data_IF_032200519501
#
_entry.id   IF_032200519501
#
_cell.length_a   1.000
_cell.length_b   1.000
_cell.length_c   1.000
_cell.angle_alpha   90.00
_cell.angle_beta   90.00
_cell.angle_gamma   90.00
#
_symmetry.space_group_name_H-M   'P 1'
#
loop_
_entity.id
_entity.type
_entity.pdbx_description
1 polymer ?
#
# COMPACT_ATOMS: atom_id res chain seq x y z
N UNK A 1 2.33 -71.72 48.55
CA UNK A 1 1.05 -70.25 49.07
C UNK A 1 1.81 -69.09 47.98
N UNK A 2 1.08 -68.84 46.98
CA UNK A 2 1.28 -67.90 46.08
C UNK A 2 1.74 -66.56 46.66
N UNK A 3 1.93 -65.21 46.40
CA UNK A 3 2.25 -64.18 46.41
C UNK A 3 2.19 -63.41 45.32
N UNK A 4 1.01 -62.84 44.62
CA UNK A 4 1.23 -61.72 43.65
C UNK A 4 1.70 -60.98 43.69
N UNK A 5 2.47 -60.38 43.04
CA UNK A 5 3.01 -58.91 43.11
C UNK A 5 1.72 -58.09 42.29
N UNK A 6 1.51 -57.01 42.18
CA UNK A 6 0.43 -56.33 41.28
C UNK A 6 1.19 -55.17 40.95
N UNK A 7 1.32 -54.87 39.07
CA UNK A 7 1.83 -53.73 39.17
C UNK A 7 1.25 -52.63 39.02
N UNK A 8 1.80 -51.10 39.64
CA UNK A 8 1.20 -50.17 39.74
C UNK A 8 1.61 -49.38 38.86
N UNK A 9 1.03 -49.21 37.56
CA UNK A 9 1.16 -48.10 36.71
C UNK A 9 0.63 -46.97 37.01
N UNK A 10 2.10 -46.14 37.15
CA UNK A 10 1.60 -44.55 37.35
C UNK A 10 1.29 -44.30 36.34
N UNK A 11 -0.35 -43.37 35.78
CA UNK A 11 -0.47 -42.45 35.33
C UNK A 11 -0.41 -41.16 35.78
N UNK A 12 0.70 -40.54 35.06
CA UNK A 12 1.12 -38.93 35.23
C UNK A 12 0.33 -38.21 34.25
N UNK A 13 -1.32 -37.72 34.42
CA UNK A 13 -1.93 -37.21 34.43
C UNK A 13 -1.24 -35.60 33.71
N UNK A 14 -0.64 -35.43 32.68
CA UNK A 14 -0.49 -33.96 32.40
C UNK A 14 -1.52 -33.40 32.42
N UNK A 15 -2.10 -32.32 33.15
CA UNK A 15 -2.66 -31.16 33.20
C UNK A 15 -2.23 -30.34 32.20
N UNK A 16 -2.58 -30.35 30.66
CA UNK A 16 -2.17 -28.99 29.96
C UNK A 16 -3.51 -28.53 30.58
N UNK A 17 -2.84 -27.34 31.07
CA UNK A 17 -4.01 -26.15 31.81
C UNK A 17 -3.91 -24.84 30.19
N UNK A 18 -5.10 -25.37 30.35
CA UNK A 18 -5.55 -24.34 28.75
C UNK A 18 -5.54 -22.75 29.90
N UNK A 19 -4.35 -22.18 29.03
CA UNK A 19 -3.95 -20.56 29.64
C UNK A 19 -5.53 -20.28 28.90
N UNK A 20 -6.16 -19.30 29.93
CA UNK A 20 -7.40 -18.81 30.17
C UNK A 20 -6.70 -17.23 28.94
N UNK A 21 -7.88 -17.59 27.76
CA UNK A 21 -7.45 -16.32 26.85
C UNK A 21 -7.25 -14.95 27.48
N UNK A 22 -6.37 -14.02 27.79
CA UNK A 22 -6.01 -13.01 28.15
C UNK A 22 -7.45 -11.77 27.94
N UNK A 23 -8.52 -11.93 28.24
CA UNK A 23 -9.64 -11.19 27.97
C UNK A 23 -9.77 -9.81 28.21
N UNK A 24 -8.54 -9.08 28.60
CA UNK A 24 -8.38 -7.36 29.19
C UNK A 24 -8.05 -7.09 28.48
N UNK A 25 -8.81 -6.02 27.36
CA UNK A 25 -8.46 -5.00 26.32
C UNK A 25 -7.16 -3.79 27.24
N UNK A 26 -6.14 -4.06 25.62
CA UNK A 26 -5.23 -3.18 26.03
C UNK A 26 -5.18 -2.49 24.75
N UNK A 27 -4.56 -0.81 24.48
CA UNK A 27 -3.82 -0.52 23.64
C UNK A 27 -3.52 -1.17 22.36
N UNK A 28 -3.75 -1.13 20.63
CA UNK A 28 -3.09 -2.01 20.14
C UNK A 28 -2.53 -0.92 19.27
N UNK A 29 -3.12 0.76 19.10
CA UNK A 29 -2.76 1.46 18.27
C UNK A 29 -3.46 2.85 18.87
N UNK A 30 -2.34 3.85 18.49
CA UNK A 30 -3.19 5.26 19.33
C UNK A 30 -2.29 5.99 18.79
N UNK A 31 -2.94 7.85 18.15
CA UNK A 31 -2.39 9.14 17.83
C UNK A 31 -2.61 9.89 19.00
N UNK A 32 -1.13 10.44 19.05
CA UNK A 32 -1.36 11.57 19.78
C UNK A 32 -2.43 13.03 19.33
N UNK A 33 -2.51 12.88 18.30
CA UNK A 33 -3.50 14.35 17.31
C UNK A 33 -3.68 13.70 16.07
N UNK A 34 -5.03 14.11 15.60
CA UNK A 34 -5.27 13.68 14.17
C UNK A 34 -4.50 15.19 13.62
N UNK A 35 -4.72 14.55 12.33
CA UNK A 35 -3.78 15.34 11.13
C UNK A 35 -4.19 16.90 11.36
N UNK A 36 -3.33 17.70 10.97
CA UNK A 36 -4.23 19.18 10.88
C UNK A 36 -5.43 19.63 9.76
N UNK A 37 -5.99 20.76 10.38
CA UNK A 37 -7.04 21.11 9.38
C UNK A 37 -8.21 20.28 10.70
N UNK A 38 -8.08 18.76 10.83
CA UNK A 38 -9.85 17.79 11.81
C UNK A 38 -9.53 18.70 13.21
N UNK A 39 -10.70 19.40 13.10
CA UNK A 39 -11.63 19.93 14.21
C UNK A 39 -12.41 18.76 14.94
N UNK A 40 -12.45 18.01 15.71
CA UNK A 40 -13.30 17.23 16.74
C UNK A 40 -14.94 17.85 16.58
N UNK A 41 -15.37 17.02 16.23
CA UNK A 41 -17.46 17.93 16.28
C UNK A 41 -17.93 17.28 17.27
N UNK A 42 -18.28 15.86 17.08
CA UNK A 42 -19.32 15.49 18.17
C UNK A 42 -19.34 14.29 18.11
N UNK A 43 -19.54 13.18 19.40
CA UNK A 43 -19.71 11.37 19.65
C UNK A 43 -20.45 11.26 17.54
N UNK A 44 -19.78 10.13 16.84
CA UNK A 44 -20.23 9.46 15.71
C UNK A 44 -21.59 8.80 16.11
N UNK A 45 -22.76 9.03 15.37
CA UNK A 45 -24.13 8.28 15.49
C UNK A 45 -23.81 7.02 15.85
N UNK A 46 -24.56 6.34 16.82
CA UNK A 46 -24.16 4.78 17.10
C UNK A 46 -24.59 3.94 16.13
N UNK A 47 -25.52 4.22 14.96
CA UNK A 47 -26.06 3.48 14.29
C UNK A 47 -24.95 3.90 12.53
N UNK A 48 -24.31 5.30 12.68
CA UNK A 48 -23.07 4.47 11.49
C UNK A 48 -22.60 3.87 11.71
N UNK A 49 -22.79 3.32 9.77
CA UNK A 49 -21.67 2.44 9.69
C UNK A 49 -20.61 2.34 9.04
N UNK A 50 -19.63 2.00 9.78
CA UNK A 50 -17.89 2.25 9.22
C UNK A 50 -17.63 0.85 9.24
N UNK A 51 -16.88 1.16 7.19
CA UNK A 51 -16.69 -0.01 6.95
C UNK A 51 -14.81 -0.19 7.23
N UNK A 52 -14.46 -1.38 8.15
CA UNK A 52 -13.75 -1.38 8.39
C UNK A 52 -12.62 -2.78 7.90
N UNK A 53 -11.50 -3.06 8.00
CA UNK A 53 -10.37 -3.74 7.77
C UNK A 53 -9.75 -4.15 8.86
N UNK A 54 -9.91 -5.83 8.98
CA UNK A 54 -8.73 -6.27 9.98
C UNK A 54 -7.65 -7.05 9.47
N UNK A 55 -6.35 -6.43 9.62
CA UNK A 55 -5.35 -7.61 9.30
C UNK A 55 -4.59 -8.11 10.37
N UNK A 56 -4.77 -9.76 9.87
CA UNK A 56 -4.29 -10.82 10.25
C UNK A 56 -2.83 -10.98 10.32
N UNK A 57 -1.92 -11.80 11.13
CA UNK A 57 -0.92 -11.97 10.95
C UNK A 57 -0.36 -13.24 10.39
N UNK A 58 0.64 -12.92 9.39
CA UNK A 58 0.73 -13.33 8.12
C UNK A 58 1.24 -14.93 8.90
N UNK A 59 1.09 -16.08 8.34
CA UNK A 59 1.42 -17.10 8.78
C UNK A 59 3.34 -17.89 8.60
N UNK A 60 3.58 -17.83 7.51
CA UNK A 60 5.22 -17.85 7.07
C UNK A 60 5.63 -16.91 6.38
N UNK A 61 6.06 -15.67 7.44
CA UNK A 61 6.50 -14.80 6.53
C UNK A 61 7.77 -15.24 6.09
N UNK A 62 8.78 -15.33 7.18
CA UNK A 62 10.04 -15.62 7.43
C UNK A 62 10.10 -16.35 5.87
N UNK A 63 9.41 -17.37 6.14
CA UNK A 63 10.02 -18.70 4.44
C UNK A 63 9.61 -18.03 3.50
N UNK A 64 8.76 -17.07 3.37
CA UNK A 64 8.54 -16.27 2.36
C UNK A 64 9.68 -15.43 2.11
N UNK A 65 9.60 -14.65 3.20
CA UNK A 65 11.24 -14.05 2.73
C UNK A 65 12.26 -14.46 2.64
N UNK A 66 12.37 -15.66 2.68
CA UNK A 66 13.91 -16.87 3.06
C UNK A 66 13.80 -16.93 1.14
N UNK A 67 12.30 -17.73 0.77
CA UNK A 67 12.00 -18.15 -0.62
C UNK A 67 12.59 -16.45 -1.41
N UNK A 68 12.21 -15.51 -1.32
CA UNK A 68 12.15 -14.01 -1.85
C UNK A 68 13.82 -13.84 -2.49
N UNK A 69 15.00 -14.41 -1.01
CA UNK A 69 16.08 -13.78 -1.43
C UNK A 69 16.61 -15.27 -2.47
N UNK A 70 16.06 -16.31 -2.10
CA UNK A 70 16.57 -17.30 -2.80
C UNK A 70 16.21 -17.42 -4.73
N UNK A 71 15.15 -16.63 -4.65
CA UNK A 71 14.44 -16.84 -6.31
C UNK A 71 15.48 -15.57 -6.96
N UNK A 72 16.11 -14.92 -6.28
CA UNK A 72 16.42 -13.73 -6.61
C UNK A 72 18.05 -13.19 -6.57
N UNK A 73 18.48 -14.06 -5.99
CA UNK A 73 19.94 -14.06 -5.48
C UNK A 73 20.44 -15.07 -7.26
N UNK A 74 21.32 -14.22 -8.24
CA UNK A 74 21.17 -15.09 -9.73
C UNK A 74 22.60 -15.87 -9.28
N UNK A 75 22.98 -16.08 -8.54
CA UNK A 75 24.07 -16.91 -7.70
C UNK A 75 23.06 -18.77 -7.50
N UNK A 76 21.93 -18.32 -7.10
CA UNK A 76 21.71 -19.27 -6.06
C UNK A 76 20.89 -20.33 -7.31
N UNK A 77 20.30 -21.44 -6.93
CA UNK A 77 19.94 -22.41 -7.60
C UNK A 77 18.21 -23.10 -8.13
N UNK A 78 17.67 -21.49 -7.27
CA UNK A 78 16.22 -21.17 -7.44
C UNK A 78 16.19 -20.38 -8.02
N UNK A 79 17.16 -18.82 -8.86
CA UNK A 79 16.77 -18.16 -9.47
C UNK A 79 15.67 -18.23 -9.90
N UNK A 80 15.29 -17.44 -10.32
CA UNK A 80 14.08 -17.17 -11.43
C UNK A 80 12.91 -17.96 -11.38
N UNK A 81 12.89 -19.05 -9.95
CA UNK A 81 11.75 -19.75 -9.79
C UNK A 81 10.81 -19.22 -8.93
N UNK A 82 10.28 -17.84 -9.55
CA UNK A 82 9.14 -17.43 -8.87
C UNK A 82 7.92 -18.21 -8.66
N UNK A 83 7.32 -18.22 -7.62
CA UNK A 83 6.00 -18.24 -7.16
C UNK A 83 4.38 -18.22 -7.58
N UNK A 84 3.52 -19.16 -7.82
CA UNK A 84 2.45 -18.73 -7.91
C UNK A 84 1.67 -17.63 -6.99
N UNK A 85 0.99 -17.22 -7.61
CA UNK A 85 -0.08 -16.68 -6.78
C UNK A 85 -0.56 -17.78 -5.57
N UNK A 86 -1.03 -19.17 -5.79
CA UNK A 86 -1.53 -19.90 -4.68
C UNK A 86 -0.46 -20.47 -3.83
N UNK A 87 1.08 -20.44 -4.18
CA UNK A 87 1.98 -21.03 -3.55
C UNK A 87 2.39 -20.07 -2.34
N UNK A 88 2.36 -18.22 -2.66
CA UNK A 88 2.61 -17.08 -1.78
C UNK A 88 1.23 -16.99 -1.14
N UNK A 89 0.01 -17.43 -1.79
CA UNK A 89 -1.28 -17.13 -0.89
C UNK A 89 -1.52 -18.26 0.09
N UNK A 90 -0.54 -19.34 0.24
CA UNK A 90 -0.48 -20.42 0.85
C UNK A 90 0.63 -20.02 2.09
N UNK A 91 1.57 -19.33 1.70
CA UNK A 91 2.37 -19.66 2.83
C UNK A 91 2.24 -17.93 3.57
N UNK A 92 1.42 -17.00 3.38
CA UNK A 92 1.09 -15.82 4.29
C UNK A 92 -0.62 -16.23 4.58
N UNK A 93 -1.11 -17.29 4.60
CA UNK A 93 -2.16 -17.72 5.00
C UNK A 93 -2.18 -17.47 6.68
N UNK A 94 -3.12 -16.63 7.61
CA UNK A 94 -3.06 -16.81 8.53
C UNK A 94 -3.08 -18.35 9.57
N UNK A 95 -2.17 -18.26 10.73
CA UNK A 95 -2.80 -19.70 11.49
C UNK A 95 -3.54 -20.19 11.50
N UNK A 96 -4.41 -21.31 11.64
CA UNK A 96 -5.63 -21.86 11.86
C UNK A 96 -5.78 -21.28 13.58
N UNK A 97 -5.00 -21.15 14.20
CA UNK A 97 -5.36 -20.62 15.43
C UNK A 97 -5.46 -19.10 15.83
N UNK A 98 -4.45 -18.28 14.62
CA UNK A 98 -5.22 -16.90 14.46
C UNK A 98 -6.52 -16.91 13.88
N UNK A 99 -7.14 -17.75 12.86
CA UNK A 99 -8.51 -17.43 12.25
C UNK A 99 -9.60 -17.98 13.15
N UNK A 100 -8.81 -19.05 14.11
CA UNK A 100 -10.01 -19.45 14.79
C UNK A 100 -10.40 -17.88 15.81
N UNK A 101 -9.50 -17.73 16.75
CA UNK A 101 -9.48 -16.27 17.76
C UNK A 101 -10.50 -15.66 17.44
N UNK A 102 -10.35 -15.28 15.73
CA UNK A 102 -10.56 -14.08 15.23
C UNK A 102 -11.75 -14.02 15.06
N UNK A 103 -12.03 -14.92 14.95
CA UNK A 103 -13.65 -16.09 14.28
C UNK A 103 -14.15 -16.07 15.70
N UNK A 104 -14.29 -16.60 16.93
CA UNK A 104 -14.04 -16.74 18.24
C UNK A 104 -14.57 -15.41 18.94
N UNK A 105 -13.93 -14.29 18.77
CA UNK A 105 -13.86 -13.02 18.73
C UNK A 105 -14.63 -12.01 18.00
N UNK A 106 -14.78 -12.35 16.53
CA UNK A 106 -16.03 -11.79 16.13
C UNK A 106 -17.57 -11.90 16.42
N UNK A 107 -17.55 -13.65 16.37
CA UNK A 107 -18.81 -13.97 16.85
C UNK A 107 -19.32 -13.58 18.24
N UNK A 108 -18.78 -13.52 18.87
CA UNK A 108 -19.03 -12.71 20.24
C UNK A 108 -19.72 -11.00 19.62
N UNK A 109 -19.73 -10.44 19.02
CA UNK A 109 -20.49 -9.65 18.61
C UNK A 109 -21.33 -9.74 17.57
N UNK A 110 -21.71 -11.10 17.17
CA UNK A 110 -23.07 -11.25 16.20
C UNK A 110 -22.44 -11.52 14.73
N UNK A 111 -21.45 -11.57 14.59
CA UNK A 111 -20.59 -11.85 13.07
C UNK A 111 -20.96 -13.30 12.44
N UNK A 112 -21.63 -13.74 11.57
CA UNK A 112 -21.75 -15.03 10.91
C UNK A 112 -19.83 -14.90 10.37
N UNK A 113 -19.40 -15.77 11.33
CA UNK A 113 -17.94 -15.92 10.70
C UNK A 113 -17.48 -16.85 9.33
N UNK A 114 -18.68 -17.83 9.00
CA UNK A 114 -18.79 -18.86 7.50
C UNK A 114 -19.09 -17.63 6.56
N UNK A 115 -19.31 -16.39 6.55
CA UNK A 115 -19.88 -15.49 5.35
C UNK A 115 -19.07 -14.20 5.14
N UNK A 116 -17.98 -13.90 6.46
CA UNK A 116 -17.09 -12.80 6.43
C UNK A 116 -15.76 -12.81 4.91
N UNK A 117 -16.23 -11.35 4.33
CA UNK A 117 -15.49 -11.41 3.04
C UNK A 117 -13.99 -11.03 3.63
N UNK A 118 -12.98 -11.80 3.03
CA UNK A 118 -11.76 -12.69 3.03
C UNK A 118 -11.14 -11.84 1.80
N UNK A 119 -9.58 -11.61 2.22
CA UNK A 119 -8.61 -11.43 0.89
C UNK A 119 -8.78 -13.04 0.35
N UNK A 120 -8.29 -13.53 -0.41
CA UNK A 120 -7.76 -14.82 -1.41
C UNK A 120 -6.92 -15.67 -0.23
N UNK A 121 -5.45 -14.88 0.74
CA UNK A 121 -4.98 -15.72 1.48
C UNK A 121 -5.67 -15.48 3.00
N UNK A 122 -7.05 -14.99 3.21
CA UNK A 122 -7.54 -15.21 4.13
C UNK A 122 -7.08 -14.08 5.33
N UNK A 123 -5.93 -13.47 5.12
CA UNK A 123 -5.10 -12.74 6.07
C UNK A 123 -5.93 -10.91 6.06
N UNK A 124 -6.69 -11.28 5.76
CA UNK A 124 -7.71 -9.36 5.79
C UNK A 124 -9.65 -9.82 5.72
N UNK A 125 -9.80 -9.22 6.77
CA UNK A 125 -11.30 -9.37 7.17
C UNK A 125 -11.89 -7.97 7.06
N UNK A 126 -12.67 -7.75 6.11
CA UNK A 126 -13.60 -7.05 5.92
C UNK A 126 -14.89 -6.92 6.33
N UNK A 127 -15.22 -6.07 6.96
CA UNK A 127 -16.86 -5.52 7.77
C UNK A 127 -17.34 -4.13 7.83
N UNK A 128 -18.81 -4.06 7.80
CA UNK A 128 -19.42 -3.16 8.12
C UNK A 128 -19.80 -2.97 8.98
N UNK A 129 -19.92 -2.16 10.51
CA UNK A 129 -20.40 -2.05 11.33
C UNK A 129 -20.52 -1.02 12.13
N UNK A 130 -22.01 -1.08 12.67
CA UNK A 130 -22.13 0.59 13.60
C UNK A 130 -21.55 0.75 14.36
N UNK A 131 -21.27 2.23 14.57
CA UNK A 131 -20.65 2.93 15.28
C UNK A 131 -20.23 2.33 17.22
N UNK A 132 -21.89 1.85 17.30
CA UNK A 132 -22.16 1.20 18.84
C UNK A 132 -21.48 -0.11 18.58
N UNK A 133 -21.50 -1.41 18.07
CA UNK A 133 -20.80 -1.74 18.34
C UNK A 133 -19.04 -2.53 17.98
N UNK A 134 -18.79 -1.10 16.54
CA UNK A 134 -17.29 -0.54 17.24
C UNK A 134 -16.70 -0.61 18.13
N UNK A 135 -17.20 0.35 18.33
CA UNK A 135 -16.61 0.84 20.15
C UNK A 135 -16.62 0.04 21.22
N UNK A 136 -17.49 -1.20 21.23
CA UNK A 136 -17.14 -2.16 22.36
C UNK A 136 -16.20 -3.37 21.95
N UNK A 137 -16.43 -3.14 20.42
CA UNK A 137 -15.41 -4.44 19.96
C UNK A 137 -13.90 -3.75 20.21
N UNK A 138 -13.45 -2.72 20.47
CA UNK A 138 -12.21 -2.17 20.04
C UNK A 138 -12.00 -1.15 21.40
N UNK A 139 -12.80 -1.14 22.30
CA UNK A 139 -12.73 -0.49 23.68
C UNK A 139 -12.59 1.02 23.32
N UNK A 140 -13.12 1.59 22.45
CA UNK A 140 -12.59 2.75 21.83
C UNK A 140 -14.01 3.66 21.63
N UNK A 141 -14.10 5.18 21.37
CA UNK A 141 -14.72 6.38 21.26
C UNK A 141 -14.61 6.58 19.18
N UNK A 142 -15.68 6.88 18.97
CA UNK A 142 -15.68 7.33 17.53
C UNK A 142 -15.86 8.63 17.65
N UNK A 143 -15.53 9.88 16.82
CA UNK A 143 -16.19 11.29 16.46
C UNK A 143 -16.35 11.51 15.49
N UNK A 144 -17.05 12.36 15.17
CA UNK A 144 -17.53 13.22 13.95
C UNK A 144 -16.21 13.96 13.68
N UNK A 145 -15.17 14.29 12.84
CA UNK A 145 -14.20 15.18 12.78
C UNK A 145 -14.82 15.76 11.50
N UNK A 146 -14.69 17.26 11.34
CA UNK A 146 -14.61 18.08 10.12
C UNK A 146 -13.26 18.46 10.25
N UNK A 147 -13.04 18.44 8.80
CA UNK A 147 -11.62 18.91 8.08
C UNK A 147 -12.03 20.89 7.54
N UNK A 148 -11.25 21.53 7.61
CA UNK A 148 -11.18 22.50 7.53
C UNK A 148 -11.57 23.05 5.63
N UNK A 149 -11.86 22.15 4.67
CA UNK A 149 -12.82 22.22 3.95
C UNK A 149 -13.87 21.48 3.42
N UNK A 150 -14.21 20.90 4.95
CA UNK A 150 -15.56 20.80 5.20
C UNK A 150 -15.62 18.88 5.36
N UNK A 151 -14.88 18.03 4.55
CA UNK A 151 -15.01 16.71 4.55
C UNK A 151 -15.43 16.22 5.97
N UNK A 152 -16.38 15.27 6.55
CA UNK A 152 -16.41 14.81 7.56
C UNK A 152 -16.41 13.05 7.75
N UNK A 153 -15.70 12.40 8.84
CA UNK A 153 -14.93 11.23 8.93
C UNK A 153 -15.35 11.04 10.54
N UNK A 154 -15.71 10.03 10.78
CA UNK A 154 -15.95 9.02 11.73
C UNK A 154 -14.71 8.43 12.06
N UNK A 155 -13.94 8.17 13.36
CA UNK A 155 -12.55 8.41 13.73
C UNK A 155 -12.74 8.04 15.17
N UNK A 156 -11.10 7.16 15.54
CA UNK A 156 -11.05 7.45 16.95
C UNK A 156 -9.60 7.76 16.92
N UNK A 157 -9.23 8.35 18.16
CA UNK A 157 -7.41 8.03 18.23
C UNK A 157 -6.71 7.55 18.96
N UNK A 158 -7.18 6.31 19.04
CA UNK A 158 -6.84 4.94 19.88
C UNK A 158 -7.57 4.24 19.91
N UNK A 159 -7.35 2.82 19.29
CA UNK A 159 -8.25 1.39 20.09
C UNK A 159 -7.53 0.32 20.54
N UNK A 160 -8.08 -0.55 21.20
CA UNK A 160 -7.61 -1.43 22.21
C UNK A 160 -8.26 -2.54 21.33
N UNK A 161 -7.47 -4.14 22.03
CA UNK A 161 -7.69 -5.35 21.67
C UNK A 161 -7.78 -6.43 22.58
N UNK A 162 -8.83 -7.15 22.85
CA UNK A 162 -8.11 -7.99 24.13
C UNK A 162 -6.59 -9.12 24.02
N UNK A 163 -6.21 -9.23 24.65
CA UNK A 163 -4.48 -9.00 25.32
C UNK A 163 -4.80 -10.57 24.15
N UNK A 164 -5.04 -11.59 24.07
CA UNK A 164 -5.16 -12.65 23.39
C UNK A 164 -4.85 -12.72 21.96
N UNK A 165 -5.29 -11.27 21.09
CA UNK A 165 -5.96 -10.90 19.68
C UNK A 165 -4.21 -10.07 19.50
N UNK A 166 -3.47 -9.40 20.45
CA UNK A 166 -2.25 -8.67 19.47
C UNK A 166 -1.14 -9.28 18.91
N UNK A 167 -1.25 -10.52 18.97
CA UNK A 167 -0.40 -11.41 18.17
C UNK A 167 -0.87 -11.93 17.00
N UNK A 168 -2.25 -11.76 16.67
CA UNK A 168 -3.26 -12.26 15.84
C UNK A 168 -3.86 -11.11 14.63
N UNK A 169 -3.34 -10.00 14.94
CA UNK A 169 -4.16 -8.93 14.68
C UNK A 169 -3.17 -7.75 14.29
N UNK A 170 -2.67 -7.66 13.08
CA UNK A 170 -1.25 -6.53 13.09
C UNK A 170 -1.83 -4.87 12.91
N UNK A 171 -3.44 -4.83 12.23
CA UNK A 171 -3.75 -3.53 12.41
C UNK A 171 -5.45 -3.77 11.74
N UNK A 172 -5.78 -2.67 12.60
CA UNK A 172 -7.61 -2.37 12.08
C UNK A 172 -7.56 -0.84 11.63
N UNK A 173 -7.92 -1.24 10.40
CA UNK A 173 -8.40 0.83 9.56
C UNK A 173 -9.93 1.11 9.10
N UNK A 174 -10.63 1.78 9.37
CA UNK A 174 -9.81 3.20 9.26
C UNK A 174 -9.52 3.90 10.76
N UNK A 175 -9.86 2.74 11.85
CA UNK A 175 -9.88 3.66 13.14
C UNK A 175 -8.84 4.81 13.43
N UNK A 176 -7.54 4.84 13.80
CA UNK A 176 -6.38 5.48 13.64
C UNK A 176 -6.60 6.64 12.29
N UNK A 177 -6.53 6.06 11.22
CA UNK A 177 -6.92 6.71 10.15
C UNK A 177 -7.33 7.69 9.46
N UNK A 178 -6.63 8.93 9.43
CA UNK A 178 -7.14 9.93 9.21
C UNK A 178 -6.82 10.53 7.30
N UNK A 179 -7.42 9.54 6.51
CA UNK A 179 -6.91 9.69 5.18
C UNK A 179 -7.91 10.46 4.12
N UNK A 180 -7.43 11.33 3.57
CA UNK A 180 -8.16 12.21 2.53
C UNK A 180 -8.75 11.85 1.26
N UNK A 181 -8.95 12.64 0.58
CA UNK A 181 -8.93 12.60 -1.01
C UNK A 181 -8.64 14.09 -1.37
N UNK A 182 -7.41 14.29 -1.78
CA UNK A 182 -7.33 15.74 -1.57
C UNK A 182 -7.56 15.65 -3.36
N UNK A 183 -8.38 17.53 -3.45
CA UNK A 183 -8.55 18.13 -5.10
C UNK A 183 -6.92 18.47 -5.04
N UNK A 184 -6.30 18.25 -5.93
CA UNK A 184 -4.83 18.80 -6.74
C UNK A 184 -5.70 19.60 -7.82
N UNK A 185 -5.34 21.01 -7.94
CA UNK A 185 -5.88 21.58 -9.44
C UNK A 185 -4.33 21.27 -9.93
N UNK A 186 -4.11 21.02 -10.98
CA UNK A 186 -2.68 20.97 -11.59
C UNK A 186 -2.71 21.92 -12.06
N UNK A 187 -1.83 22.52 -11.86
CA UNK A 187 -0.89 24.33 -12.23
C UNK A 187 -0.54 24.26 -14.08
N UNK A 188 -1.55 25.15 -14.98
CA UNK A 188 -1.04 24.67 -16.35
C UNK A 188 0.72 24.92 -16.52
N UNK A 189 1.18 24.33 -17.03
CA UNK A 189 2.44 24.11 -17.55
C UNK A 189 2.22 24.93 -18.88
N UNK A 190 3.23 26.04 -19.04
CA UNK A 190 3.31 26.44 -20.25
C UNK A 190 4.45 25.97 -21.15
N UNK A 191 4.24 25.60 -22.28
CA UNK A 191 5.09 24.88 -22.84
C UNK A 191 5.30 25.29 -24.20
N UNK A 192 7.27 25.70 -24.41
CA UNK A 192 7.48 26.06 -25.80
C UNK A 192 8.63 25.99 -25.70
N UNK A 193 9.39 24.77 -26.14
CA UNK A 193 10.77 24.77 -27.03
C UNK A 193 10.91 23.38 -27.83
N UNK A 194 11.19 23.47 -28.27
CA UNK A 194 12.09 23.50 -29.88
C UNK A 194 12.65 21.94 -29.67
N UNK A 195 12.58 20.58 -30.07
CA UNK A 195 13.80 19.63 -29.60
C UNK A 195 15.30 20.00 -30.05
N UNK A 196 16.32 20.11 -28.78
CA UNK A 196 17.80 20.03 -28.74
C UNK A 196 18.03 18.56 -29.31
N UNK A 197 19.32 18.65 -29.78
CA UNK A 197 19.86 17.34 -30.46
C UNK A 197 21.05 17.02 -28.91
N UNK A 198 21.76 18.16 -28.15
CA UNK A 198 22.56 18.04 -27.08
C UNK A 198 22.39 17.50 -25.70
N UNK A 199 20.46 16.89 -25.22
CA UNK A 199 20.03 16.42 -24.81
C UNK A 199 20.39 17.20 -23.01
N UNK A 200 21.16 18.41 -23.37
CA UNK A 200 21.41 19.19 -22.11
C UNK A 200 20.20 20.19 -21.70
N UNK A 201 19.33 20.33 -22.51
CA UNK A 201 18.21 21.19 -22.24
C UNK A 201 16.95 20.70 -22.48
N UNK A 202 16.78 19.91 -23.48
CA UNK A 202 15.82 18.88 -22.94
C UNK A 202 15.62 17.40 -23.26
N UNK A 203 15.03 16.40 -22.34
CA UNK A 203 15.38 15.05 -22.46
C UNK A 203 14.26 14.18 -23.18
N UNK A 204 14.62 13.80 -24.21
CA UNK A 204 13.68 13.43 -25.73
C UNK A 204 14.12 10.98 -25.04
N UNK A 205 12.82 10.58 -25.54
CA UNK A 205 13.00 9.27 -25.73
C UNK A 205 14.83 8.79 -26.25
N UNK A 206 15.01 9.82 -27.59
CA UNK A 206 16.29 9.25 -28.19
C UNK A 206 17.47 9.84 -27.54
N UNK A 207 17.63 10.48 -26.35
CA UNK A 207 18.20 11.35 -25.86
C UNK A 207 18.92 9.77 -24.34
N UNK A 208 17.40 9.48 -23.93
CA UNK A 208 17.56 8.20 -22.74
C UNK A 208 18.01 7.08 -24.03
N UNK A 209 17.60 7.07 -24.99
CA UNK A 209 18.13 5.50 -25.77
C UNK A 209 19.87 5.92 -25.67
N UNK A 210 20.35 6.82 -26.24
CA UNK A 210 21.67 7.03 -26.57
C UNK A 210 22.63 7.32 -24.98
N UNK A 211 22.01 8.13 -24.00
CA UNK A 211 22.88 8.00 -22.65
C UNK A 211 22.58 6.42 -22.01
N UNK A 212 21.79 5.75 -21.88
CA UNK A 212 22.00 4.30 -21.66
C UNK A 212 22.01 3.29 -22.81
N UNK A 213 23.12 3.34 -23.58
CA UNK A 213 23.73 2.70 -24.97
C UNK A 213 22.21 1.63 -25.08
N UNK A 214 20.95 1.89 -25.22
CA UNK A 214 19.88 1.31 -25.90
C UNK A 214 19.17 1.56 -27.18
N UNK A 215 20.28 2.25 -27.91
CA UNK A 215 19.61 2.68 -29.15
C UNK A 215 19.44 1.39 -29.97
N UNK A 216 19.00 1.27 -30.92
CA UNK A 216 18.55 0.19 -31.57
C UNK A 216 17.80 -1.10 -30.91
N UNK A 217 17.76 -1.11 -29.60
CA UNK A 217 17.27 -2.08 -28.83
C UNK A 217 15.55 -2.66 -29.17
N UNK A 218 15.54 -3.53 -29.60
CA UNK A 218 14.06 -4.12 -29.95
C UNK A 218 13.62 -5.02 -28.92
N UNK A 219 12.68 -4.66 -28.31
CA UNK A 219 11.47 -5.46 -27.37
C UNK A 219 11.60 -6.83 -28.22
N UNK A 220 12.14 -8.26 -27.11
CA UNK A 220 12.20 -9.56 -27.82
C UNK A 220 10.91 -10.14 -27.30
N UNK A 221 10.26 -9.99 -26.56
CA UNK A 221 8.64 -10.15 -26.14
C UNK A 221 7.55 -9.62 -25.50
N UNK A 222 7.40 -8.74 -26.41
CA UNK A 222 6.25 -7.54 -26.07
C UNK A 222 4.85 -8.27 -26.04
N UNK A 223 4.84 -9.78 -26.45
CA UNK A 223 3.39 -10.25 -26.69
C UNK A 223 3.01 -11.07 -24.58
N UNK A 224 4.18 -10.81 -24.07
CA UNK A 224 4.49 -11.83 -23.06
C UNK A 224 4.58 -10.76 -21.93
N UNK A 225 5.24 -9.74 -22.14
CA UNK A 225 5.96 -8.33 -21.16
C UNK A 225 4.81 -7.85 -21.03
N UNK A 226 4.72 -7.17 -20.03
CA UNK A 226 3.59 -6.08 -19.66
C UNK A 226 4.23 -5.39 -18.58
N UNK A 227 3.87 -3.69 -18.42
CA UNK A 227 4.75 -2.81 -17.78
C UNK A 227 3.59 -2.08 -17.04
N UNK A 228 3.09 -2.16 -15.24
CA UNK A 228 2.43 -1.39 -14.83
C UNK A 228 2.84 0.03 -14.74
N UNK A 229 1.62 0.76 -14.55
CA UNK A 229 2.39 2.11 -13.65
C UNK A 229 0.95 2.82 -12.77
N UNK A 230 1.92 3.52 -11.60
CA UNK A 230 0.76 3.16 -10.56
C UNK A 230 0.29 4.85 -10.98
N UNK A 231 -0.69 5.25 -10.62
CA UNK A 231 -1.36 6.60 -10.56
C UNK A 231 -1.95 7.23 -9.01
N UNK A 232 -1.87 7.83 -8.22
CA UNK A 232 -1.95 8.49 -7.63
C UNK A 232 -2.52 9.80 -7.03
N UNK A 233 -3.03 10.71 -6.11
CA UNK A 233 -3.24 12.00 -5.89
C UNK A 233 -4.23 12.59 -7.11
N UNK A 234 -5.32 11.90 -7.70
CA UNK A 234 -5.75 12.12 -8.55
C UNK A 234 -4.86 13.20 -9.98
N UNK A 235 -3.80 12.55 -10.14
CA UNK A 235 -3.43 12.68 -11.33
C UNK A 235 -3.82 11.93 -12.59
N UNK A 236 -4.40 12.36 -13.74
CA UNK A 236 -4.45 11.39 -14.68
C UNK A 236 -4.07 11.22 -16.20
N UNK A 237 -3.48 9.93 -16.83
CA UNK A 237 -2.61 9.79 -18.02
C UNK A 237 -3.62 10.09 -18.83
N UNK A 238 -3.92 11.12 -19.83
CA UNK A 238 -4.35 11.28 -20.97
C UNK A 238 -3.82 10.88 -22.52
N UNK A 239 -4.92 9.86 -22.50
CA UNK A 239 -4.55 9.60 -23.83
C UNK A 239 -4.27 10.81 -25.52
N UNK A 240 -4.79 11.67 -25.44
CA UNK A 240 -4.66 13.05 -26.41
C UNK A 240 -3.08 13.30 -26.23
N UNK A 241 -2.39 13.49 -24.99
CA UNK A 241 -1.48 14.15 -24.61
C UNK A 241 -0.37 12.96 -25.29
N UNK A 242 -0.99 11.32 -24.56
CA UNK A 242 0.53 10.17 -25.43
C UNK A 242 0.34 10.21 -26.73
N UNK A 243 -0.43 10.71 -27.51
CA UNK A 243 -0.99 10.37 -28.73
C UNK A 243 0.07 11.96 -29.55
N UNK A 244 -0.21 12.44 -28.77
CA UNK A 244 0.86 13.36 -29.41
C UNK A 244 2.43 13.74 -29.01
N UNK A 245 2.48 13.05 -28.04
CA UNK A 245 3.92 12.95 -27.67
C UNK A 245 4.57 11.51 -28.47
N UNK A 246 3.61 10.48 -28.78
CA UNK A 246 4.21 9.79 -29.84
C UNK A 246 4.31 10.46 -31.80
N UNK A 247 3.78 10.97 -31.67
CA UNK A 247 3.38 12.16 -32.80
C UNK A 247 4.97 12.64 -32.91
N UNK A 248 5.26 12.99 -32.39
CA UNK A 248 6.37 13.82 -32.17
C UNK A 248 7.75 12.74 -32.06
N UNK A 249 7.66 12.16 -30.71
CA UNK A 249 8.68 11.31 -30.53
C UNK A 249 8.70 9.98 -30.77
N UNK A 250 8.12 9.31 -31.53
CA UNK A 250 8.09 7.70 -31.44
C UNK A 250 6.59 7.78 -32.69
N UNK A 251 6.86 8.18 -33.78
CA UNK A 251 5.44 7.73 -34.93
C UNK A 251 4.65 6.82 -35.21
N UNK A 252 6.14 5.50 -35.18
CA UNK A 252 5.78 3.93 -35.25
C UNK A 252 4.43 3.60 -34.36
N UNK A 253 4.86 4.24 -33.14
CA UNK A 253 3.81 4.10 -31.30
C UNK A 253 2.27 4.72 -32.07
N UNK A 254 1.89 5.80 -32.71
CA UNK A 254 0.84 6.22 -33.36
C UNK A 254 -0.38 5.58 -33.17
N UNK A 255 -1.06 5.31 -32.74
CA UNK A 255 -2.49 4.69 -32.62
C UNK A 255 -2.35 3.61 -31.34
N UNK A 256 -1.33 3.18 -30.94
CA UNK A 256 -1.47 2.44 -29.73
C UNK A 256 -1.68 3.36 -28.36
N UNK A 257 -1.79 2.80 -27.34
CA UNK A 257 -1.96 3.31 -25.62
C UNK A 257 -1.93 2.53 -24.51
N UNK A 258 -2.13 2.27 -23.93
CA UNK A 258 -2.30 1.76 -22.28
C UNK A 258 -3.67 1.19 -21.88
N UNK A 259 -3.86 0.35 -21.19
CA UNK A 259 -4.98 0.13 -20.77
C UNK A 259 -5.42 0.77 -19.33
N UNK A 260 -6.39 1.24 -19.25
CA UNK A 260 -6.65 1.80 -17.69
C UNK A 260 -7.32 0.67 -17.25
N UNK A 261 -6.87 1.03 -15.73
CA UNK A 261 -7.63 0.00 -14.77
C UNK A 261 -8.13 1.20 -13.38
N UNK A 262 -8.89 1.20 -13.26
CA UNK A 262 -10.05 1.76 -11.81
C UNK A 262 -9.78 1.14 -10.64
N UNK A 263 -8.74 1.81 -9.91
CA UNK A 263 -9.01 0.71 -8.60
C UNK A 263 -9.39 1.79 -7.18
N UNK A 264 -10.44 1.07 -6.43
CA UNK A 264 -11.24 1.77 -5.23
C UNK A 264 -11.82 2.87 -6.06
N UNK A 265 -12.53 3.07 -6.57
CA UNK A 265 -13.39 4.03 -8.18
C UNK A 265 -12.17 5.41 -8.40
N UNK A 266 -10.76 5.23 -8.25
CA UNK A 266 -10.03 6.28 -8.91
C UNK A 266 -10.02 6.43 -10.44
N UNK A 267 -10.43 8.07 -10.67
CA UNK A 267 -10.69 8.74 -11.98
C UNK A 267 -9.52 8.27 -12.98
N UNK A 268 -9.87 8.85 -14.50
CA UNK A 268 -8.74 9.12 -15.13
C UNK A 268 -9.36 10.06 -16.23
N UNK A 269 -9.80 11.31 -15.22
CA UNK A 269 -10.57 12.68 -16.80
C UNK A 269 -9.74 13.01 -17.44
N UNK A 270 -9.96 12.58 -18.58
CA UNK A 270 -9.70 12.56 -20.29
C UNK A 270 -9.65 14.42 -20.39
N UNK A 271 -10.04 15.00 -19.87
CA UNK A 271 -10.25 16.85 -19.83
C UNK A 271 -9.06 17.25 -20.14
N UNK A 272 -8.15 17.86 -21.25
CA UNK A 272 -6.65 18.22 -21.42
C UNK A 272 -6.53 19.21 -19.58
N UNK A 273 -7.65 19.85 -19.02
CA UNK A 273 -7.19 20.81 -17.50
C UNK A 273 -6.92 20.14 -17.08
N UNK A 274 -7.50 18.75 -16.89
CA UNK A 274 -7.40 18.09 -15.73
C UNK A 274 -6.69 16.78 -16.14
N UNK A 275 -5.28 16.52 -16.98
CA UNK A 275 -4.57 16.01 -17.23
C UNK A 275 -3.29 16.12 -16.50
N UNK A 276 -2.55 14.99 -15.52
CA UNK A 276 -1.53 15.51 -14.60
C UNK A 276 -0.30 15.07 -15.10
N UNK A 277 0.42 16.00 -14.73
CA UNK A 277 1.62 16.28 -14.90
C UNK A 277 2.69 14.76 -14.70
N UNK A 278 2.68 14.49 -13.82
CA UNK A 278 3.05 12.55 -13.18
C UNK A 278 2.40 11.82 -14.59
N UNK A 279 1.48 11.61 -13.69
CA UNK A 279 0.59 10.40 -14.55
C UNK A 279 1.25 10.88 -16.18
N UNK A 280 1.33 11.67 -16.88
CA UNK A 280 1.37 12.18 -18.29
C UNK A 280 2.88 11.86 -18.06
N UNK A 281 3.76 12.04 -17.82
CA UNK A 281 5.45 11.72 -18.12
C UNK A 281 5.35 10.37 -17.65
N UNK A 282 5.14 9.91 -16.31
CA UNK A 282 5.10 8.43 -16.31
C UNK A 282 4.78 7.51 -17.82
N UNK A 283 3.47 7.69 -17.95
CA UNK A 283 3.28 6.62 -19.52
C UNK A 283 3.66 7.28 -20.46
N UNK A 284 4.24 8.60 -20.83
CA UNK A 284 4.87 8.83 -22.18
C UNK A 284 6.36 8.26 -22.12
N UNK A 285 6.83 8.30 -21.15
CA UNK A 285 8.37 7.73 -20.69
C UNK A 285 8.48 6.21 -20.94
N UNK A 286 8.00 5.45 -20.38
CA UNK A 286 7.56 4.06 -19.15
C UNK A 286 7.11 3.28 -20.82
N UNK A 287 6.17 3.58 -21.61
CA UNK A 287 5.93 3.39 -22.60
C UNK A 287 6.29 3.57 -24.00
N UNK A 288 6.87 5.12 -24.04
CA UNK A 288 7.95 5.08 -25.37
C UNK A 288 9.09 4.56 -25.45
N UNK A 289 9.72 4.42 -24.23
CA UNK A 289 10.70 3.48 -23.92
C UNK A 289 10.55 2.31 -24.00
N UNK A 290 9.18 1.55 -23.83
CA UNK A 290 8.73 0.13 -23.68
C UNK A 290 8.39 -0.51 -24.85
N UNK A 291 7.98 0.44 -25.79
CA UNK A 291 7.31 0.22 -26.93
C UNK A 291 7.68 -0.82 -28.19
N UNK A 292 6.87 -2.19 -28.22
CA UNK A 292 5.50 -2.34 -28.39
C UNK A 292 4.90 -2.98 -26.95
N UNK A 293 5.86 -3.28 -26.29
CA UNK A 293 5.31 -3.89 -24.65
C UNK A 293 4.03 -2.96 -24.18
N UNK A 294 2.66 -4.01 -24.08
CA UNK A 294 1.39 -3.57 -23.33
C UNK A 294 1.76 -2.44 -21.98
N UNK A 295 0.92 -1.35 -21.78
CA UNK A 295 0.83 -0.71 -20.58
C UNK A 295 -0.67 -1.15 -19.94
N UNK A 296 -0.14 -1.24 -18.64
CA UNK A 296 -1.44 -0.89 -17.55
C UNK A 296 -1.19 0.82 -16.52
N UNK A 297 -2.27 1.30 -16.72
CA UNK A 297 -2.04 2.42 -16.22
C UNK A 297 -3.12 2.18 -14.84
N UNK A 298 -3.01 2.53 -13.54
CA UNK A 298 -3.95 1.87 -12.21
C UNK A 298 -3.98 3.39 -11.53
N UNK A 299 -5.44 3.94 -11.57
CA UNK A 299 -5.69 5.48 -10.98
C UNK A 299 -6.13 4.69 -9.92
N UNK A 300 -5.52 4.80 -8.62
CA UNK A 300 -5.82 4.28 -6.89
C UNK A 300 -6.56 5.82 -6.20
N UNK A 301 -7.82 5.54 -5.98
CA UNK A 301 -8.43 6.47 -5.17
C UNK A 301 -8.22 6.07 -3.74
N UNK A 302 -8.18 7.74 -2.77
CA UNK A 302 -8.12 7.50 -1.35
C UNK A 302 -6.98 7.90 -1.20
N UNK A 303 -6.59 8.22 0.15
CA UNK A 303 -5.06 7.82 0.86
C UNK A 303 -4.52 7.14 2.09
N UNK A 304 -3.11 6.72 2.00
CA UNK A 304 -3.25 6.11 2.81
C UNK A 304 -3.21 6.68 4.17
N UNK A 305 -3.12 6.07 5.25
CA UNK A 305 -2.65 6.60 6.65
C UNK A 305 -1.75 7.46 6.72
N UNK A 306 -1.66 8.65 8.11
CA UNK A 306 -0.95 9.61 7.81
C UNK A 306 -1.02 10.12 9.15
N UNK A 307 0.78 9.95 10.02
CA UNK A 307 0.95 10.87 11.17
C UNK A 307 1.75 12.25 11.24
N UNK A 308 0.75 13.15 10.94
CA UNK A 308 1.69 13.96 10.48
C UNK A 308 3.02 14.92 11.08
N UNK A 309 3.54 15.59 10.13
CA UNK A 309 5.16 16.12 10.78
C UNK A 309 5.05 17.79 11.21
N UNK A 310 6.49 18.48 10.91
CA UNK A 310 6.58 19.76 11.21
C UNK A 310 6.29 20.45 9.88
N UNK A 311 5.89 19.82 8.74
CA UNK A 311 5.47 20.43 7.45
C UNK A 311 4.63 20.02 6.61
N UNK A 312 4.46 19.00 6.54
CA UNK A 312 3.26 18.15 5.85
C UNK A 312 2.01 17.41 6.91
N UNK A 313 0.87 18.71 7.15
CA UNK A 313 0.08 18.72 7.80
C UNK A 313 -1.13 17.92 7.19
N UNK A 314 -1.28 18.17 6.34
CA UNK A 314 -2.47 17.73 5.51
C UNK A 314 -2.43 15.70 4.97
N UNK A 315 -3.47 14.90 4.89
CA UNK A 315 -3.20 13.82 5.06
C UNK A 315 -3.15 13.60 3.24
N UNK A 316 -1.57 13.19 2.76
CA UNK A 316 -1.49 13.19 1.27
C UNK A 316 -1.02 11.90 0.83
N UNK A 317 -0.12 11.16 2.28
CA UNK A 317 0.14 9.87 1.98
C UNK A 317 -0.42 8.39 1.03
N UNK A 318 0.12 7.92 0.25
CA UNK A 318 0.05 6.88 -1.22
C UNK A 318 -0.99 5.74 -0.77
N UNK A 319 -2.25 5.88 -1.07
CA UNK A 319 -3.17 4.41 -1.17
C UNK A 319 -2.45 3.22 -1.03
N UNK A 320 -0.93 2.71 -0.96
CA UNK A 320 -0.15 1.25 -1.28
C UNK A 320 -1.37 0.55 -0.88
N UNK A 321 -1.83 0.31 -0.12
CA UNK A 321 -2.20 -0.82 0.33
C UNK A 321 -3.53 -1.47 -0.36
N UNK A 322 -3.82 -0.33 -0.82
CA UNK A 322 -5.39 -0.43 -1.39
C UNK A 322 -5.36 -0.67 -3.07
N UNK A 323 -4.04 -0.59 -3.44
CA UNK A 323 -3.52 -0.51 -5.08
C UNK A 323 -2.74 -1.94 -4.92
N UNK A 324 -2.04 -2.63 -3.91
CA UNK A 324 -1.50 -4.10 -3.49
C UNK A 324 -2.75 -5.05 -3.28
N UNK A 325 -3.68 -4.67 -2.67
CA UNK A 325 -4.77 -5.89 -2.40
C UNK A 325 -5.50 -5.90 -3.86
N UNK A 326 -5.61 -4.67 -4.71
CA UNK A 326 -5.76 -5.26 -5.87
C UNK A 326 -5.01 -5.85 -6.86
N UNK A 327 -3.60 -5.63 -6.81
CA UNK A 327 -2.97 -5.93 -7.59
C UNK A 327 -2.46 -7.27 -7.34
N UNK A 328 -2.52 -7.61 -6.02
CA UNK A 328 -2.30 -9.34 -5.49
C UNK A 328 -3.38 -10.47 -5.67
N UNK A 329 -4.25 -9.81 -6.27
CA UNK A 329 -5.85 -10.71 -6.07
C UNK A 329 -5.70 -11.57 -7.67
N UNK A 330 -4.90 -10.16 -9.09
CA UNK A 330 -4.94 -10.61 -9.72
C UNK A 330 -3.91 -12.20 -10.54
N UNK A 331 -4.26 -12.69 -11.35
CA UNK A 331 -3.74 -13.67 -11.64
C UNK A 331 -2.55 -13.74 -12.60
N UNK A 332 -2.90 -12.76 -13.47
CA UNK A 332 -2.31 -12.24 -14.35
C UNK A 332 -1.36 -10.97 -14.13
N UNK A 333 0.01 -10.48 -13.62
CA UNK A 333 0.47 -9.22 -13.19
C UNK A 333 1.65 -9.22 -14.18
N UNK A 334 1.62 -7.82 -14.66
CA UNK A 334 3.20 -7.22 -15.23
C UNK A 334 4.11 -7.69 -14.29
N UNK A 335 5.05 -7.53 -15.37
CA UNK A 335 6.76 -8.44 -14.88
C UNK A 335 7.32 -6.78 -14.18
N UNK A 336 7.00 -5.45 -14.65
CA UNK A 336 7.96 -4.14 -14.08
C UNK A 336 6.50 -3.66 -13.74
N UNK A 337 6.99 -2.90 -12.59
CA UNK A 337 5.63 -2.12 -11.97
C UNK A 337 6.61 -0.84 -11.90
N UNK A 338 6.20 0.84 -12.33
CA UNK A 338 6.99 1.36 -11.88
C UNK A 338 6.13 2.81 -11.00
N UNK A 339 6.08 3.52 -10.24
CA UNK A 339 6.14 4.33 -9.51
C UNK A 339 6.81 5.34 -9.30
N UNK A 340 6.18 6.78 -9.65
CA UNK A 340 7.07 7.68 -9.08
C UNK A 340 5.82 8.91 -7.74
N UNK A 341 5.42 7.81 -7.02
CA UNK A 341 4.82 8.49 -5.63
C UNK A 341 5.88 7.89 -4.83
N UNK A 342 5.68 8.66 -3.52
CA UNK A 342 6.62 7.95 -2.44
C UNK A 342 5.81 9.22 -1.20
N UNK A 343 6.23 8.75 -0.15
CA UNK A 343 5.66 9.36 1.31
C UNK A 343 6.68 9.45 2.35
N UNK A 344 6.75 10.85 2.68
CA UNK A 344 7.59 11.28 3.52
C UNK A 344 7.64 10.05 5.43
N UNK A 345 8.36 8.63 5.26
CA UNK A 345 8.66 7.67 5.89
C UNK A 345 7.89 8.14 7.33
N UNK A 346 8.25 9.56 7.83
CA UNK A 346 7.81 9.69 9.47
C UNK A 346 6.08 10.09 9.30
N UNK A 347 6.03 10.14 7.89
CA UNK A 347 4.25 10.43 8.40
C UNK A 347 3.41 9.01 8.15
N UNK A 348 3.99 7.87 7.63
CA UNK A 348 3.43 6.36 6.95
C UNK A 348 3.42 5.80 8.76
N UNK A 349 2.87 5.39 9.18
CA UNK A 349 2.40 4.74 10.51
C UNK A 349 3.44 3.25 10.20
N UNK A 350 3.99 2.84 11.03
CA UNK A 350 5.10 1.80 11.10
C UNK A 350 4.73 0.42 11.00
N UNK A 351 3.02 0.45 11.20
CA UNK A 351 2.56 -1.26 11.68
C UNK A 351 2.15 -1.09 9.72
N UNK A 352 1.44 0.08 9.25
CA UNK A 352 0.88 0.03 8.13
C UNK A 352 2.63 0.26 6.98
N UNK A 353 3.11 0.25 7.47
CA UNK A 353 4.77 0.82 6.49
C UNK A 353 5.28 -0.73 6.15
N UNK A 354 5.26 -1.59 7.43
CA UNK A 354 5.82 -3.09 7.43
C UNK A 354 4.18 -4.15 7.05
N UNK A 355 3.32 -3.48 7.02
CA UNK A 355 2.79 -4.56 6.16
C UNK A 355 2.80 -4.20 4.79
N UNK A 356 2.67 -2.71 4.34
CA UNK A 356 3.00 -2.30 2.77
C UNK A 356 4.23 -3.31 2.49
N UNK A 357 5.31 -3.45 3.21
CA UNK A 357 6.58 -3.80 2.77
C UNK A 357 6.26 -5.17 2.90
N UNK A 358 5.42 -5.93 3.24
CA UNK A 358 5.41 -7.11 3.43
C UNK A 358 4.50 -7.49 2.01
N UNK A 359 3.63 -6.87 1.65
CA UNK A 359 3.11 -7.06 0.25
C UNK A 359 3.97 -6.68 -0.80
N UNK A 360 4.82 -5.73 -0.61
CA UNK A 360 6.32 -5.95 -1.87
C UNK A 360 6.67 -6.72 -1.98
N UNK A 361 7.01 -7.52 -0.62
CA UNK A 361 7.67 -8.99 -0.81
C UNK A 361 6.78 -10.18 -1.49
N UNK A 362 5.51 -10.19 -1.46
CA UNK A 362 4.51 -11.09 -2.05
C UNK A 362 4.42 -11.08 -3.70
N UNK A 363 4.97 -9.53 -4.02
CA UNK A 363 4.71 -9.30 -5.58
C UNK A 363 6.28 -9.89 -5.78
N UNK A 364 7.40 -9.39 -5.05
CA UNK A 364 8.60 -9.79 -5.57
C UNK A 364 8.34 -11.30 -5.50
N UNK A 365 7.99 -12.31 -4.61
CA UNK A 365 8.28 -13.56 -4.87
C UNK A 365 7.00 -14.20 -6.15
N UNK A 366 6.01 -13.39 -6.88
CA UNK A 366 5.69 -13.69 -8.19
C UNK A 366 6.39 -13.17 -8.93
N UNK A 367 7.58 -12.71 -8.91
CA UNK A 367 8.41 -12.25 -9.95
C UNK A 367 8.25 -11.15 -11.14
N UNK A 368 8.03 -10.10 -10.08
CA UNK A 368 7.61 -8.86 -10.24
C UNK A 368 8.46 -7.66 -9.78
N UNK A 369 9.28 -6.96 -10.52
CA UNK A 369 9.98 -6.02 -10.32
C UNK A 369 9.02 -4.64 -10.01
N UNK A 370 9.34 -3.86 -8.52
CA UNK A 370 8.68 -2.87 -8.77
C UNK A 370 9.73 -1.77 -8.31
N UNK A 371 9.54 -0.24 -9.51
CA UNK A 371 10.82 0.67 -9.05
C UNK A 371 9.89 1.38 -8.71
N UNK A 372 10.29 2.22 -7.51
CA UNK A 372 10.18 3.78 -6.81
C UNK A 372 11.61 4.51 -7.36
N UNK A 373 10.56 5.71 -7.51
CA UNK A 373 11.69 6.69 -7.25
C UNK A 373 12.11 7.22 -5.72
N UNK A 374 13.51 7.53 -5.93
CA UNK A 374 14.22 8.03 -4.60
C UNK A 374 13.20 9.65 -4.14
N UNK A 375 12.94 10.00 -4.59
CA UNK A 375 11.95 11.08 -4.43
C UNK A 375 13.34 12.41 -4.93
N UNK A 376 12.56 14.02 -5.01
CA UNK A 376 13.27 14.88 -5.71
C UNK A 376 14.12 16.07 -4.54
N UNK A 377 14.00 15.58 -3.36
CA UNK A 377 14.09 16.92 -2.30
C UNK A 377 16.16 16.35 -1.68
N UNK A 378 16.28 15.11 -2.47
CA UNK A 378 17.94 14.48 -1.42
C UNK A 378 17.34 14.32 -0.23
N UNK A 379 18.36 14.73 0.97
CA UNK A 379 18.36 14.27 2.04
C UNK A 379 17.63 15.48 2.49
N UNK A 380 17.16 16.58 2.31
CA UNK A 380 16.52 17.44 2.67
C UNK A 380 14.75 17.57 2.87
N UNK A 381 14.20 18.06 3.05
CA UNK A 381 11.86 18.31 3.25
C UNK A 381 11.46 19.09 2.64
N UNK A 382 11.93 18.96 1.93
CA UNK A 382 11.13 19.57 0.15
C UNK A 382 11.10 21.66 0.60
N UNK A 383 11.75 21.68 1.40
CA UNK A 383 11.79 23.20 1.40
C UNK A 383 12.51 23.26 -0.33
N UNK A 384 12.36 24.20 -1.13
CA UNK A 384 12.64 25.21 -2.05
C UNK A 384 14.20 25.82 -1.91
N UNK A 385 13.75 26.47 -0.26
CA UNK A 385 14.95 27.12 0.10
C UNK A 385 16.29 26.53 0.91
N UNK A 386 17.16 26.35 0.10
CA UNK A 386 18.01 25.19 0.99
C UNK A 386 18.53 25.95 2.36
N UNK A 387 18.45 27.20 2.55
CA UNK A 387 18.90 27.60 3.57
C UNK A 387 17.29 27.74 5.09
N UNK A 388 16.67 27.24 4.55
CA UNK A 388 15.09 26.70 5.37
C UNK A 388 14.97 25.79 5.33
N UNK A 389 15.34 25.03 5.09
CA UNK A 389 15.79 23.46 5.40
C UNK A 389 16.00 22.97 6.82
N UNK A 390 15.17 22.28 7.42
CA UNK A 390 15.00 22.18 9.02
C UNK A 390 15.24 20.45 9.51
N UNK A 391 15.19 19.44 8.10
CA UNK A 391 14.51 18.01 8.61
C UNK A 391 14.51 17.65 9.25
N UNK A 392 13.20 18.30 10.57
CA UNK A 392 13.28 18.18 11.70
C UNK A 392 11.93 16.49 11.46
N UNK A 393 13.10 15.43 12.72
CA UNK A 393 11.93 14.03 13.00
C UNK A 393 11.07 14.35 14.14
N UNK A 394 9.92 13.52 13.53
CA UNK A 394 8.39 13.64 14.83
C UNK A 394 8.90 13.40 15.73
N UNK A 395 9.68 12.17 15.98
CA UNK A 395 10.18 11.36 16.73
C UNK A 395 10.94 12.06 17.92
N UNK A 396 11.80 12.51 17.19
CA UNK A 396 12.99 13.57 18.43
C UNK A 396 12.86 14.63 18.41
N UNK A 397 12.14 15.75 17.70
CA UNK A 397 12.53 17.13 17.56
C UNK A 397 13.95 17.07 17.00
N UNK A 398 14.66 16.37 16.18
CA UNK A 398 15.92 16.68 16.16
C UNK A 398 16.19 16.91 14.57
N UNK A 399 17.09 17.73 14.05
CA UNK A 399 17.51 17.40 12.74
C UNK A 399 18.16 16.25 11.98
N UNK A 400 17.21 15.61 11.09
CA UNK A 400 17.97 14.51 10.36
C UNK A 400 17.04 14.20 9.10
N UNK A 401 17.82 13.21 8.82
CA UNK A 401 17.12 13.02 6.88
C UNK A 401 16.36 12.80 7.39
N UNK A 402 15.42 13.00 6.27
CA UNK A 402 13.82 12.54 5.97
C UNK A 402 13.39 11.80 4.73
N UNK A 403 13.89 10.15 5.04
CA UNK A 403 13.77 8.88 4.27
C UNK A 403 12.28 9.36 3.37
N UNK A 404 12.51 8.30 2.27
CA UNK A 404 11.33 8.62 1.40
C UNK A 404 10.47 7.30 2.04
N UNK A 405 9.07 6.99 2.03
CA UNK A 405 8.67 5.63 2.12
C UNK A 405 8.19 5.25 0.49
N UNK A 406 7.75 4.27 -0.16
CA UNK A 406 8.77 2.97 0.15
C UNK A 406 9.89 2.79 -0.20
N UNK A 407 10.58 4.10 -0.96
CA UNK A 407 12.23 4.17 -1.34
C UNK A 407 13.56 4.48 -0.84
#
# INVERSE_FOLDING_TARGET
>A
MLFFLALVLDFFLAASGALVPDRVSRIKESIDAPPAGWTRIDRAPPHLSVRLRIALMQGQFDELERRLYEISDPDHARYGAHMTKQDVESLVRPRSTTLALVDEWLATFGFNTTTLDRSPAEDWVTLTVPVLILEQMLDTEYFIWRHDDGELLARTTSYSLPGYLHEHVELIQPTTMFARSPKRVARPAEDKHAVDSDCGTMITLACLRQLYSADGYTPRAPKKNAIGITGFLDQYANHKDLASFYRDQLPEAEGSSFRFVSVNGGANNQSLSAAGEEANLDVQYALGLAYPTPGTFWSTAGNGPFHPDARVHDPDNEPYMTWLDHVLRSDRLPQTITTSYADDEQTVPSAYARRVCKRFAELGCRGVSVIFASGDYGVGDGDPEAESQQCLSTTRHRTRFIPAFPA
#
